data_IF_992838538688
#
_entry.id   IF_992838538688
#
_cell.length_a   1.000
_cell.length_b   1.000
_cell.length_c   1.000
_cell.angle_alpha   90.00
_cell.angle_beta   90.00
_cell.angle_gamma   90.00
#
_symmetry.space_group_name_H-M   'P 1'
#
loop_
_entity.id
_entity.type
_entity.pdbx_description
1 polymer ?
#
# COMPACT_ATOMS: atom_id res chain seq x y z
N UNK A 1 6.66 -14.10 15.96
CA UNK A 1 7.09 -12.90 15.26
C UNK A 1 6.55 -11.56 15.69
N UNK A 2 4.84 -11.50 15.24
CA UNK A 2 4.61 -10.23 15.31
C UNK A 2 3.79 -9.99 16.77
N UNK A 3 3.82 -10.50 17.74
CA UNK A 3 3.78 -10.81 18.94
C UNK A 3 4.99 -10.20 19.72
N UNK A 4 6.00 -10.42 18.99
CA UNK A 4 7.43 -10.13 19.63
C UNK A 4 7.25 -8.51 19.71
N UNK A 5 7.29 -8.27 18.27
CA UNK A 5 7.39 -7.05 17.46
C UNK A 5 6.66 -5.77 18.31
N UNK A 6 5.32 -6.36 18.69
CA UNK A 6 4.22 -5.65 19.39
C UNK A 6 4.85 -5.72 21.00
N UNK A 7 5.20 -6.69 21.55
CA UNK A 7 6.22 -6.26 22.96
C UNK A 7 6.93 -5.31 23.41
N UNK A 8 7.88 -5.19 22.17
CA UNK A 8 8.91 -4.32 22.18
C UNK A 8 8.58 -2.65 21.28
N UNK A 9 6.92 -2.51 20.88
CA UNK A 9 6.88 -1.54 20.23
C UNK A 9 7.56 -1.10 18.61
N UNK A 10 7.56 -2.45 18.16
CA UNK A 10 8.40 -2.57 16.61
C UNK A 10 7.42 -2.42 16.00
N UNK A 11 7.20 -1.12 14.92
CA UNK A 11 6.36 -1.24 13.66
C UNK A 11 6.83 -2.46 12.80
N UNK A 12 5.35 -2.93 11.95
CA UNK A 12 5.76 -4.11 11.17
C UNK A 12 4.93 -4.32 9.78
N UNK A 13 5.90 -4.36 8.85
CA UNK A 13 5.23 -4.42 7.49
C UNK A 13 5.03 -6.21 7.08
N UNK A 14 3.83 -6.40 6.17
CA UNK A 14 4.10 -7.24 5.97
C UNK A 14 4.24 -7.48 4.15
N UNK A 15 4.52 -7.91 3.81
CA UNK A 15 4.90 -7.75 2.26
C UNK A 15 4.35 -9.30 1.80
N UNK A 16 2.95 -8.81 1.40
CA UNK A 16 2.06 -9.38 0.63
C UNK A 16 2.08 -9.48 -0.86
N UNK A 17 3.00 -9.28 -1.39
CA UNK A 17 2.93 -9.07 -3.01
C UNK A 17 2.37 -10.75 -3.44
N UNK A 18 2.73 -12.15 -3.30
CA UNK A 18 1.94 -12.99 -3.74
C UNK A 18 0.99 -13.57 -2.61
N UNK A 19 0.29 -12.81 -1.74
CA UNK A 19 -0.32 -13.57 -0.33
C UNK A 19 -1.99 -12.88 -0.82
N UNK A 20 -2.47 -11.92 -2.01
CA UNK A 20 -3.69 -11.77 -1.92
C UNK A 20 -4.77 -13.06 -2.54
N UNK A 21 -5.31 -12.51 -1.05
CA UNK A 21 -7.02 -13.71 -1.42
C UNK A 21 -6.13 -15.08 0.01
N UNK A 22 -4.96 -15.01 0.40
CA UNK A 22 -4.88 -16.27 1.25
C UNK A 22 -5.08 -15.32 2.80
N UNK A 23 -5.51 -16.36 3.94
CA UNK A 23 -5.71 -16.45 5.26
C UNK A 23 -4.57 -16.94 6.05
N UNK A 24 -4.41 -16.42 7.15
CA UNK A 24 -3.52 -16.86 8.26
C UNK A 24 -4.31 -16.61 9.15
N UNK A 25 -4.53 -18.04 10.04
CA UNK A 25 -5.68 -17.67 11.27
C UNK A 25 -7.14 -17.11 11.10
N UNK A 26 -7.62 -17.25 9.76
CA UNK A 26 -8.50 -16.82 9.57
C UNK A 26 -8.50 -15.49 9.08
N UNK A 27 -7.80 -14.72 9.54
CA UNK A 27 -7.55 -12.91 8.97
C UNK A 27 -6.65 -12.85 7.60
N UNK A 28 -7.38 -12.14 6.27
CA UNK A 28 -6.58 -11.95 5.37
C UNK A 28 -5.30 -11.34 5.57
N UNK A 29 -4.71 -12.19 4.07
CA UNK A 29 -3.09 -11.68 4.14
C UNK A 29 -3.46 -10.25 3.91
N UNK A 30 -1.99 -9.32 4.22
CA UNK A 30 -1.64 -8.24 4.32
C UNK A 30 -2.57 -7.31 5.26
N UNK A 31 -2.94 -7.94 6.32
CA UNK A 31 -4.04 -7.40 7.42
C UNK A 31 -3.21 -8.01 8.56
N UNK A 32 -2.06 -8.67 8.61
CA UNK A 32 -1.52 -9.36 9.47
C UNK A 32 -1.00 -8.69 10.86
N UNK A 33 0.05 -7.65 9.56
CA UNK A 33 1.05 -6.13 10.59
C UNK A 33 0.32 -5.20 10.73
N UNK A 34 1.07 -4.15 10.68
CA UNK A 34 0.50 -2.86 11.12
C UNK A 34 0.08 -1.73 9.78
N UNK A 35 1.03 -2.41 8.49
CA UNK A 35 1.19 -2.10 7.45
C UNK A 35 1.36 -3.45 6.55
N UNK A 36 -0.31 -3.91 5.65
CA UNK A 36 0.10 -4.58 4.34
C UNK A 36 0.64 -4.07 2.75
N UNK A 37 1.51 -4.97 2.33
CA UNK A 37 2.06 -4.39 0.84
C UNK A 37 1.37 -5.66 -0.57
N UNK A 38 0.79 -5.23 -1.31
CA UNK A 38 0.30 -6.03 -2.06
C UNK A 38 1.01 -5.67 -3.89
N UNK A 39 1.61 -6.80 -4.46
CA UNK A 39 2.17 -6.41 -5.79
C UNK A 39 0.74 -6.63 -6.91
N UNK A 40 0.79 -5.24 -8.13
CA UNK A 40 -0.25 -5.39 -9.05
C UNK A 40 0.19 -5.90 -10.44
N UNK A 41 1.67 -6.42 -10.39
CA UNK A 41 2.53 -7.18 -11.35
C UNK A 41 1.72 -7.88 -12.66
N UNK A 42 2.04 -8.03 -13.83
CA UNK A 42 1.70 -8.69 -14.73
C UNK A 42 1.83 -10.24 -14.36
N UNK A 43 2.31 -10.54 -13.15
CA UNK A 43 2.42 -12.31 -12.80
C UNK A 43 2.11 -12.33 -11.80
N UNK A 44 0.73 -11.64 -11.00
CA UNK A 44 0.11 -11.66 -10.13
C UNK A 44 -0.87 -11.90 -10.14
N UNK A 45 -1.69 -12.49 -9.07
CA UNK A 45 -3.06 -12.97 -8.66
C UNK A 45 -4.25 -11.89 -9.39
N UNK A 46 -3.87 -10.55 -8.69
CA UNK A 46 -4.56 -9.47 -9.85
C UNK A 46 -3.79 -8.53 -9.98
N UNK A 47 -3.71 -7.92 -11.29
CA UNK A 47 -2.88 -6.90 -12.07
C UNK A 47 -3.24 -5.96 -12.62
N UNK A 48 -2.76 -4.81 -12.40
CA UNK A 48 -2.64 -3.61 -13.24
C UNK A 48 -1.68 -3.65 -14.18
N UNK A 49 -0.98 -4.25 -14.57
CA UNK A 49 -0.41 -4.49 -15.65
C UNK A 49 1.38 -4.18 -14.78
N UNK A 50 1.05 -3.55 -13.93
CA UNK A 50 2.29 -2.82 -12.95
C UNK A 50 1.40 -1.90 -12.44
N UNK A 51 2.63 -1.94 -11.08
CA UNK A 51 1.94 -1.27 -9.87
C UNK A 51 1.97 -2.15 -8.64
N UNK A 52 1.51 -1.70 -7.22
CA UNK A 52 1.45 -2.04 -5.96
C UNK A 52 0.57 -1.29 -5.15
N UNK A 53 0.44 -1.91 -4.20
CA UNK A 53 -1.14 -1.61 -3.10
C UNK A 53 -0.96 -1.40 -1.53
N UNK A 54 -0.92 -0.17 -1.01
CA UNK A 54 -0.32 -0.18 0.99
C UNK A 54 -2.04 -0.16 1.10
N UNK A 55 -2.35 -1.19 2.06
CA UNK A 55 -3.10 -1.29 3.37
C UNK A 55 -2.49 -1.38 5.20
N UNK A 56 -3.31 -0.28 5.29
CA UNK A 56 -3.04 -0.14 6.50
C UNK A 56 -4.08 0.44 7.41
N UNK A 57 -5.01 0.00 8.64
CA UNK A 57 -5.71 0.72 9.36
C UNK A 57 -5.42 2.11 10.25
N UNK A 58 -4.11 2.21 10.28
CA UNK A 58 -3.69 3.80 10.40
C UNK A 58 -3.86 4.70 9.49
N UNK A 59 -5.10 6.01 9.82
CA UNK A 59 -4.95 6.69 8.91
C UNK A 59 -4.20 7.99 8.36
N UNK A 60 -3.54 8.30 9.71
CA UNK A 60 -2.00 9.06 9.46
C UNK A 60 -1.19 8.70 8.58
N UNK A 61 -0.91 7.25 8.72
CA UNK A 61 0.22 6.64 8.16
C UNK A 61 -0.85 6.60 6.42
N UNK A 62 -1.66 6.38 6.40
CA UNK A 62 -2.70 6.48 5.23
C UNK A 62 -2.35 7.82 4.31
N UNK A 63 -2.42 8.31 4.86
CA UNK A 63 -1.88 10.29 4.45
C UNK A 63 -0.72 10.30 3.82
N UNK A 64 -0.18 10.18 5.38
CA UNK A 64 1.65 10.09 5.06
C UNK A 64 1.82 9.34 3.68
N UNK A 65 1.58 8.36 3.61
CA UNK A 65 1.55 7.52 2.21
C UNK A 65 1.29 7.99 1.03
N UNK A 66 0.20 8.75 1.02
CA UNK A 66 -0.31 9.49 -0.59
C UNK A 66 0.35 10.23 -0.50
N UNK A 67 0.95 11.48 0.44
CA UNK A 67 1.51 12.70 0.22
C UNK A 67 2.67 11.89 -0.64
N UNK A 68 3.38 11.25 0.06
CA UNK A 68 4.89 10.59 -0.69
C UNK A 68 4.46 10.05 -1.88
N UNK A 69 3.79 9.48 -2.12
CA UNK A 69 2.84 8.99 -3.49
C UNK A 69 2.91 10.34 -4.65
N UNK A 70 2.69 11.29 -4.17
CA UNK A 70 2.47 12.76 -4.54
C UNK A 70 3.67 13.53 -4.58
N UNK A 71 4.84 13.09 -4.35
CA UNK A 71 6.06 13.92 -4.30
C UNK A 71 5.88 14.76 -3.44
N UNK A 72 5.10 14.70 -1.89
CA UNK A 72 5.06 15.49 -0.99
C UNK A 72 5.21 16.83 -1.12
N UNK A 73 4.20 17.13 -1.99
CA UNK A 73 4.06 18.82 -2.09
C UNK A 73 3.20 19.51 -0.96
N UNK A 74 3.76 20.71 -0.81
CA UNK A 74 3.23 21.12 0.40
C UNK A 74 1.85 21.79 -0.21
N UNK A 75 0.72 22.08 1.26
CA UNK A 75 -0.06 22.60 1.23
C UNK A 75 -0.18 24.34 0.61
N UNK A 76 0.69 24.61 -0.05
CA UNK A 76 1.18 26.38 -0.15
C UNK A 76 0.27 26.58 -1.51
N UNK A 77 0.29 28.16 -1.94
CA UNK A 77 -0.31 28.96 -3.03
C UNK A 77 0.22 28.50 -4.04
N UNK A 78 1.77 28.43 -3.59
CA UNK A 78 3.09 27.73 -4.91
C UNK A 78 3.10 26.71 -4.96
N UNK A 79 4.15 25.61 -6.05
CA UNK A 79 4.96 24.83 -5.54
C UNK A 79 5.94 24.51 -5.08
N UNK A 80 5.82 23.69 -4.20
CA UNK A 80 6.70 24.02 -2.36
C UNK A 80 6.58 22.68 -2.35
N UNK A 81 7.80 22.30 -2.06
CA UNK A 81 8.29 20.61 -1.31
C UNK A 81 9.34 20.78 -0.67
N UNK A 82 8.44 20.48 1.18
CA UNK A 82 9.64 21.23 2.16
C UNK A 82 9.90 19.11 1.92
N UNK A 83 10.18 17.93 1.37
CA UNK A 83 10.23 16.56 1.92
C UNK A 83 10.67 16.14 0.29
N UNK A 84 11.80 15.32 0.11
CA UNK A 84 11.90 14.91 -0.93
C UNK A 84 10.86 13.60 -0.75
N UNK A 85 10.72 13.54 -2.04
CA UNK A 85 9.26 12.01 -2.64
C UNK A 85 9.13 11.75 -3.88
N UNK A 86 8.74 11.38 -4.38
CA UNK A 86 8.46 10.32 -6.07
C UNK A 86 7.38 10.25 -6.11
N UNK A 87 7.09 10.29 -7.50
CA UNK A 87 5.58 10.13 -8.28
C UNK A 87 5.56 8.49 -8.08
N UNK A 88 4.82 8.22 -6.95
CA UNK A 88 4.38 6.71 -7.44
C UNK A 88 2.68 6.38 -7.57
N UNK A 89 2.04 7.43 -8.18
CA UNK A 89 0.79 7.29 -8.02
C UNK A 89 0.33 5.96 -9.11
N UNK A 90 -0.58 5.34 -9.29
CA UNK A 90 -1.02 4.75 -10.09
C UNK A 90 -2.15 5.30 -10.98
N UNK A 91 -1.64 5.48 -12.59
CA UNK A 91 -2.98 5.83 -13.54
C UNK A 91 -3.82 5.38 -13.65
N UNK A 92 -4.94 6.23 -14.01
CA UNK A 92 -6.60 5.90 -13.76
C UNK A 92 -6.89 4.95 -14.58
N UNK A 93 -6.53 4.95 -15.92
CA UNK A 93 -6.42 3.55 -16.86
C UNK A 93 -5.59 2.17 -16.31
N UNK A 94 -4.63 1.58 -15.16
CA UNK A 94 -4.76 0.78 -15.02
C UNK A 94 -5.33 0.43 -13.20
N UNK A 95 -5.69 1.44 -12.89
CA UNK A 95 -6.70 1.87 -11.63
C UNK A 95 -7.97 0.90 -11.57
N UNK A 96 -8.44 1.32 -13.06
CA UNK A 96 -9.48 0.97 -13.82
C UNK A 96 -9.42 -0.86 -13.91
N UNK A 97 -8.24 -0.86 -14.75
CA UNK A 97 -7.82 -2.34 -14.72
C UNK A 97 -8.02 -3.33 -13.77
N UNK A 98 -7.34 -2.84 -12.19
CA UNK A 98 -7.51 -3.52 -11.31
C UNK A 98 -8.64 -3.50 -10.23
N UNK A 99 -9.76 -2.78 -10.52
CA UNK A 99 -10.71 -2.39 -10.22
C UNK A 99 -11.75 -3.39 -10.98
N UNK A 100 -11.58 -3.64 -12.23
CA UNK A 100 -12.06 -5.01 -13.01
C UNK A 100 -11.72 -6.43 -12.25
N UNK A 101 -10.58 -6.48 -11.84
CA UNK A 101 -10.01 -7.72 -11.33
C UNK A 101 -10.38 -8.01 -9.94
N UNK A 102 -10.73 -6.94 -8.87
CA UNK A 102 -11.19 -7.21 -7.88
C UNK A 102 -12.82 -7.25 -7.71
N UNK A 103 -13.33 -6.87 -8.78
CA UNK A 103 -14.96 -6.82 -8.85
C UNK A 103 -15.16 -8.10 -8.88
N UNK A 104 -14.76 -9.15 -9.76
CA UNK A 104 -15.13 -10.74 -10.23
C UNK A 104 -14.61 -11.46 -8.89
#
# INVERSE_FOLDING_TARGET
MLEICRRYGVTTIEDAAEALGATFRGRPAGTLADIGCFSCNGNKIMTTRGGGMLVTENAEWAKCVRDFATQARDHALHDEHSQGADNFRLGNLLAKVGRGELAV
#
